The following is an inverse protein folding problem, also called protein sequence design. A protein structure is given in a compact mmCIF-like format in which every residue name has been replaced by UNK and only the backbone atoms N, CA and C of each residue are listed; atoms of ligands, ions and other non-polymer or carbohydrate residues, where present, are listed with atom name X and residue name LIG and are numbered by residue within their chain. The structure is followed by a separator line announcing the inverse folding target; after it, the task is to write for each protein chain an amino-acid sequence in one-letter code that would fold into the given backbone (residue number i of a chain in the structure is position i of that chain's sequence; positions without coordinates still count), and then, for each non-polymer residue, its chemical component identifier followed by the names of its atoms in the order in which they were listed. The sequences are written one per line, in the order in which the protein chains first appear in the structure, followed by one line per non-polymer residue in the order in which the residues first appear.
data_IF_989314413836
#
_entry.id   IF_989314413836
#
_cell.length_a   1.000
_cell.length_b   1.000
_cell.length_c   1.000
_cell.angle_alpha   90.00
_cell.angle_beta   90.00
_cell.angle_gamma   90.00
#
_symmetry.space_group_name_H-M   'P 1'
#
loop_
_entity.id
_entity.type
_entity.pdbx_description
1 polymer ?
#
# COMPACT_ATOMS: atom_id res chain seq x y z
N UNK A 1 -52.43 -2.74 -11.86
CA UNK A 1 -51.46 -3.71 -12.33
C UNK A 1 -50.84 -3.27 -13.78
N UNK A 2 -50.59 -1.96 -14.18
CA UNK A 2 -49.57 -1.70 -15.29
C UNK A 2 -49.12 -0.60 -14.71
N UNK A 3 -48.75 -0.26 -13.05
CA UNK A 3 -48.04 0.82 -12.81
C UNK A 3 -47.03 -0.63 -11.66
N UNK A 4 -47.11 -1.60 -11.40
CA UNK A 4 -46.54 -2.47 -11.28
C UNK A 4 -45.53 -3.09 -12.36
N UNK A 5 -45.91 -3.54 -12.96
CA UNK A 5 -45.37 -3.65 -14.03
C UNK A 5 -44.31 -1.98 -14.87
N UNK A 6 -44.81 -1.44 -15.12
CA UNK A 6 -43.58 -0.38 -15.25
C UNK A 6 -42.48 0.15 -14.33
N UNK A 7 -42.88 -0.06 -13.12
CA UNK A 7 -41.85 -0.26 -11.69
C UNK A 7 -41.41 -1.13 -12.44
N UNK A 8 -41.73 -2.25 -12.03
CA UNK A 8 -40.57 -3.95 -12.61
C UNK A 8 -39.80 -3.52 -14.00
N UNK A 9 -40.18 -3.24 -14.76
CA UNK A 9 -39.27 -2.35 -15.98
C UNK A 9 -38.47 -2.03 -16.12
N UNK A 10 -38.60 -0.54 -15.25
CA UNK A 10 -38.19 0.07 -14.44
C UNK A 10 -36.63 -0.35 -13.37
N UNK A 11 -37.17 -1.00 -12.60
CA UNK A 11 -36.05 -1.77 -11.66
C UNK A 11 -34.87 -2.76 -12.40
N UNK A 12 -36.04 -3.53 -13.51
CA UNK A 12 -35.37 -4.49 -14.52
C UNK A 12 -33.97 -3.39 -15.56
N UNK A 13 -34.43 -1.82 -15.66
CA UNK A 13 -33.31 -1.54 -17.00
C UNK A 13 -32.62 -0.90 -15.74
N UNK A 14 -32.72 -0.31 -14.57
CA UNK A 14 -32.13 0.26 -13.37
C UNK A 14 -31.18 -0.66 -12.94
N UNK A 15 -31.67 -2.17 -12.92
CA UNK A 15 -30.26 -3.11 -12.56
C UNK A 15 -29.15 -2.92 -13.60
N UNK A 16 -29.35 -2.95 -14.38
CA UNK A 16 -28.66 -3.50 -16.13
C UNK A 16 -27.65 -2.32 -16.64
N UNK A 17 -27.55 -1.01 -16.10
CA UNK A 17 -27.13 0.34 -15.63
C UNK A 17 -24.91 -0.13 -14.98
N UNK A 18 -24.99 -1.03 -14.49
CA UNK A 18 -23.60 -1.42 -14.22
C UNK A 18 -23.11 -2.74 -14.98
N UNK A 19 -23.69 -2.70 -16.44
CA UNK A 19 -23.40 -3.43 -17.50
C UNK A 19 -21.53 -2.96 -17.71
N UNK A 20 -20.70 -4.47 -17.48
CA UNK A 20 -19.36 -4.26 -17.99
C UNK A 20 -19.32 -3.31 -19.06
N UNK A 21 -18.87 -2.16 -19.11
CA UNK A 21 -18.09 -1.60 -20.43
C UNK A 21 -17.25 -2.08 -21.29
N UNK A 22 -17.28 -2.54 -22.77
CA UNK A 22 -16.54 -3.10 -23.20
C UNK A 22 -15.96 -2.15 -23.95
N UNK A 23 -14.55 -2.34 -23.73
CA UNK A 23 -12.97 -1.61 -24.44
C UNK A 23 -12.61 -2.29 -25.37
N UNK A 24 -12.06 -1.28 -26.67
CA UNK A 24 -11.09 -2.30 -27.63
C UNK A 24 -9.62 -1.52 -26.88
N UNK A 25 -8.92 -2.53 -26.67
CA UNK A 25 -7.22 -2.05 -26.73
C UNK A 25 -6.39 -2.56 -27.74
N UNK A 26 -5.89 -1.77 -28.42
CA UNK A 26 -4.81 -1.98 -29.75
C UNK A 26 -3.54 -1.98 -29.36
N UNK A 27 -3.14 -3.05 -29.01
CA UNK A 27 -0.71 -3.39 -28.63
C UNK A 27 -0.58 -3.22 -30.22
N UNK A 28 0.61 -2.99 -29.98
CA UNK A 28 1.53 -3.39 -31.15
C UNK A 28 1.76 -4.47 -31.40
N UNK A 29 2.36 -4.82 -32.03
CA UNK A 29 2.64 -6.55 -32.02
C UNK A 29 4.07 -7.07 -31.32
N UNK A 30 5.06 -6.38 -30.83
CA UNK A 30 5.62 -6.86 -29.74
C UNK A 30 5.38 -6.50 -28.36
N UNK A 31 4.10 -5.58 -27.99
CA UNK A 31 3.74 -5.50 -26.77
C UNK A 31 2.40 -6.88 -26.62
N UNK A 32 1.83 -7.19 -27.86
CA UNK A 32 0.94 -8.56 -27.40
C UNK A 32 2.17 -10.08 -27.55
N UNK A 33 2.74 -9.49 -28.56
CA UNK A 33 4.11 -11.21 -28.44
C UNK A 33 4.58 -11.11 -26.96
N UNK A 34 5.01 -10.06 -26.69
CA UNK A 34 5.72 -9.97 -24.74
C UNK A 34 4.39 -10.46 -23.82
N UNK A 35 3.17 -9.87 -24.20
CA UNK A 35 1.86 -10.28 -22.97
C UNK A 35 1.76 -11.54 -23.08
N UNK A 36 1.67 -12.38 -24.51
CA UNK A 36 1.14 -13.66 -24.96
C UNK A 36 2.70 -14.78 -24.54
N UNK A 37 3.93 -13.87 -24.42
CA UNK A 37 4.89 -14.67 -23.31
C UNK A 37 4.59 -15.21 -21.98
N UNK A 38 4.13 -13.78 -21.41
CA UNK A 38 3.87 -14.14 -19.96
C UNK A 38 3.04 -14.73 -19.60
N UNK A 39 1.59 -14.88 -20.65
CA UNK A 39 0.99 -15.81 -20.02
C UNK A 39 0.92 -17.46 -20.38
N UNK A 40 2.00 -17.76 -21.49
CA UNK A 40 2.85 -18.92 -21.88
C UNK A 40 3.51 -19.03 -20.84
N UNK A 41 4.41 -18.74 -20.09
CA UNK A 41 4.84 -18.66 -18.92
C UNK A 41 4.37 -19.11 -17.71
N UNK A 42 3.20 -18.76 -17.74
CA UNK A 42 1.99 -18.53 -16.36
C UNK A 42 2.76 -17.66 -15.66
N UNK A 43 3.33 -16.60 -15.74
CA UNK A 43 3.30 -15.61 -15.46
C UNK A 43 2.09 -14.14 -15.08
N UNK A 44 1.13 -14.53 -15.62
CA UNK A 44 0.22 -13.96 -16.35
C UNK A 44 -1.10 -14.85 -16.70
N UNK A 45 -2.56 -14.30 -15.75
CA UNK A 45 -3.41 -15.50 -15.87
C UNK A 45 -4.55 -15.41 -17.52
N UNK A 46 -3.91 -14.30 -18.10
CA UNK A 46 -4.18 -13.35 -19.19
C UNK A 46 -4.37 -11.91 -19.14
N UNK A 47 -4.81 -11.61 -20.55
CA UNK A 47 -4.76 -9.71 -20.56
C UNK A 47 -5.63 -9.67 -19.53
N UNK A 48 -6.43 -9.66 -19.72
CA UNK A 48 -7.63 -9.18 -19.02
C UNK A 48 -7.39 -8.61 -17.39
N UNK A 49 -6.98 -9.64 -16.86
CA UNK A 49 -6.40 -9.65 -15.60
C UNK A 49 -5.17 -9.05 -15.17
N UNK A 50 -4.09 -9.05 -16.55
CA UNK A 50 -3.02 -7.80 -16.50
C UNK A 50 -3.79 -6.62 -16.63
N UNK A 51 -4.62 -6.15 -17.25
CA UNK A 51 -4.90 -4.77 -17.39
C UNK A 51 -5.48 -4.36 -16.26
N UNK A 52 -6.64 -5.21 -15.46
CA UNK A 52 -7.13 -5.10 -14.12
C UNK A 52 -5.69 -4.61 -13.27
N UNK A 53 -5.16 -5.59 -13.33
CA UNK A 53 -3.60 -5.18 -12.09
C UNK A 53 -3.27 -4.07 -13.00
N UNK A 54 -3.11 -3.60 -13.86
CA UNK A 54 -2.15 -2.38 -14.28
C UNK A 54 -2.69 -1.58 -13.71
N UNK A 55 -4.43 -1.31 -13.80
CA UNK A 55 -5.43 0.26 -13.83
C UNK A 55 -5.02 -0.37 -12.33
N UNK A 56 -4.78 -0.81 -11.29
CA UNK A 56 -5.06 -1.01 -10.10
C UNK A 56 -3.62 -0.26 -9.70
N UNK A 57 -2.08 -0.73 -10.23
CA UNK A 57 -0.91 0.04 -9.60
C UNK A 57 -0.81 1.33 -10.37
N UNK A 58 -1.77 1.32 -11.53
CA UNK A 58 -1.34 3.09 -11.97
C UNK A 58 -2.01 3.78 -11.14
N UNK A 59 -3.03 3.53 -10.55
CA UNK A 59 -4.12 4.30 -9.22
C UNK A 59 -3.55 4.55 -8.45
N UNK A 60 -2.72 3.41 -7.51
CA UNK A 60 -2.81 3.13 -6.22
C UNK A 60 -0.92 3.60 -6.03
N UNK A 61 -0.10 3.74 -7.20
CA UNK A 61 1.05 4.37 -7.32
C UNK A 61 0.98 5.91 -7.32
N UNK A 62 -0.09 6.49 -7.66
CA UNK A 62 -0.04 7.70 -8.54
C UNK A 62 0.39 7.90 -9.91
N UNK A 63 0.81 7.03 -10.92
CA UNK A 63 1.72 7.32 -12.14
C UNK A 63 0.93 7.99 -13.28
N UNK A 64 -0.29 8.44 -12.83
CA UNK A 64 -1.02 9.46 -13.36
C UNK A 64 0.34 11.08 -13.02
N UNK A 65 0.86 11.19 -11.68
CA UNK A 65 1.49 12.15 -11.45
C UNK A 65 3.08 11.69 -11.84
N UNK A 66 3.44 11.13 -12.23
CA UNK A 66 4.96 10.95 -12.65
C UNK A 66 5.39 11.61 -13.68
N UNK A 67 6.51 12.24 -13.68
CA UNK A 67 7.55 12.90 -15.21
C UNK A 67 7.97 11.54 -15.19
N UNK A 68 7.86 10.51 -16.19
CA UNK A 68 8.78 9.62 -16.71
C UNK A 68 9.65 10.23 -17.91
N UNK A 69 11.09 9.74 -17.69
CA UNK A 69 11.77 8.82 -17.21
C UNK A 69 12.05 9.86 -15.82
N UNK A 70 12.28 9.09 -14.23
CA UNK A 70 13.20 9.78 -13.67
C UNK A 70 12.92 10.66 -12.19
N UNK A 71 11.05 11.44 -12.26
CA UNK A 71 10.63 12.38 -11.27
C UNK A 71 9.47 11.28 -11.12
N UNK A 72 9.14 10.48 -9.91
CA UNK A 72 8.41 9.41 -9.60
C UNK A 72 7.67 10.09 -8.15
N UNK A 73 6.53 10.53 -8.53
CA UNK A 73 5.94 11.36 -7.05
C UNK A 73 4.35 10.30 -6.86
N UNK A 74 4.55 9.92 -5.78
CA UNK A 74 3.26 9.27 -5.01
C UNK A 74 2.68 10.59 -3.86
N UNK A 75 1.47 11.20 -4.10
CA UNK A 75 1.41 12.35 -3.35
C UNK A 75 1.95 13.51 -3.65
N UNK A 76 2.12 13.98 -1.95
CA UNK A 76 3.67 14.87 -1.59
C UNK A 76 5.08 14.49 -2.07
N UNK A 77 5.11 12.98 -1.82
CA UNK A 77 6.32 12.16 -1.57
C UNK A 77 6.79 11.84 -2.99
N UNK A 78 8.34 11.99 -3.45
CA UNK A 78 9.44 12.08 -4.53
C UNK A 78 10.16 10.45 -3.70
N UNK A 79 9.59 9.43 -5.06
CA UNK A 79 9.80 8.24 -4.75
C UNK A 79 11.29 7.36 -5.91
N UNK A 80 12.62 7.04 -5.32
CA UNK A 80 13.49 7.03 -5.75
C UNK A 80 13.32 5.09 -5.61
N UNK A 81 13.31 4.80 -6.81
CA UNK A 81 13.80 3.00 -6.55
C UNK A 81 14.95 2.42 -6.04
N UNK A 82 15.15 2.05 -5.24
CA UNK A 82 16.89 1.89 -4.60
C UNK A 82 16.09 0.24 -4.24
N UNK A 83 17.94 -0.54 -4.41
CA UNK A 83 17.75 -2.08 -3.92
C UNK A 83 17.78 -2.13 -2.61
N UNK A 84 16.96 -2.84 -1.87
CA UNK A 84 17.05 -3.25 -0.29
C UNK A 84 18.77 -3.30 0.16
N UNK A 85 19.66 -3.83 -0.25
CA UNK A 85 20.56 -4.33 -0.25
C UNK A 85 21.57 -3.02 -0.05
N UNK A 86 21.45 -1.48 -0.96
CA UNK A 86 22.43 -0.79 -0.24
C UNK A 86 21.85 0.39 0.93
N UNK A 87 20.36 0.14 1.21
CA UNK A 87 19.70 0.35 2.20
C UNK A 87 20.11 -0.01 3.61
N UNK A 88 19.88 -1.34 3.45
CA UNK A 88 21.08 -2.40 4.72
C UNK A 88 22.40 -2.33 5.03
N UNK A 89 22.81 -1.68 3.81
CA UNK A 89 24.68 -1.75 4.32
C UNK A 89 24.84 -0.17 5.38
N UNK A 90 23.55 0.43 4.57
CA UNK A 90 24.03 2.20 5.17
C UNK A 90 23.23 1.97 6.41
N UNK A 91 22.33 1.17 6.77
CA UNK A 91 21.78 1.05 8.56
C UNK A 91 22.55 0.18 9.04
N UNK A 92 23.51 -0.46 8.61
CA UNK A 92 24.20 -1.44 9.25
C UNK A 92 25.80 -0.22 9.97
N UNK A 93 25.84 1.03 9.48
CA UNK A 93 26.38 2.08 10.04
C UNK A 93 25.88 2.53 10.72
N UNK A 94 24.59 2.39 11.17
CA UNK A 94 23.97 2.94 12.70
C UNK A 94 24.17 2.36 13.79
N UNK A 95 24.62 2.80 14.62
CA UNK A 95 24.54 2.23 15.94
C UNK A 95 23.27 1.95 16.54
N UNK A 96 22.88 0.70 17.22
CA UNK A 96 21.94 -0.18 17.04
C UNK A 96 20.87 0.69 17.90
N UNK A 97 21.14 1.01 19.35
CA UNK A 97 20.47 1.84 20.18
C UNK A 97 19.79 3.25 19.39
N UNK A 98 20.47 3.43 18.21
CA UNK A 98 19.52 4.56 17.10
C UNK A 98 18.39 3.84 16.94
N UNK A 99 18.56 2.57 16.26
CA UNK A 99 17.33 2.07 15.08
C UNK A 99 16.02 2.69 15.50
N UNK A 100 15.53 2.72 16.66
CA UNK A 100 14.06 2.72 16.99
C UNK A 100 13.81 4.07 17.26
N UNK A 101 15.01 5.31 17.07
CA UNK A 101 14.40 6.66 16.85
C UNK A 101 14.47 6.87 15.68
N UNK A 102 15.69 6.54 14.74
CA UNK A 102 15.36 6.62 13.53
C UNK A 102 14.36 6.04 12.98
N UNK A 103 13.71 4.67 13.03
CA UNK A 103 12.61 4.57 12.95
C UNK A 103 11.27 5.54 13.35
N UNK A 104 11.16 5.98 14.23
CA UNK A 104 10.23 7.01 14.60
C UNK A 104 10.16 8.25 13.91
N UNK A 105 11.75 9.06 13.44
CA UNK A 105 11.59 10.31 12.73
C UNK A 105 10.98 9.36 11.26
N UNK A 106 11.17 8.24 10.82
CA UNK A 106 10.71 7.84 9.49
C UNK A 106 9.60 7.77 9.18
N UNK A 107 8.74 7.27 10.73
CA UNK A 107 7.12 6.89 10.62
C UNK A 107 6.61 8.63 10.66
N UNK A 108 7.55 9.29 11.42
CA UNK A 108 6.91 10.66 11.45
C UNK A 108 6.45 11.41 10.24
N UNK A 109 7.47 11.18 9.50
CA UNK A 109 7.51 11.58 7.99
C UNK A 109 6.85 11.24 7.24
N UNK A 110 6.57 9.68 7.30
CA UNK A 110 5.50 9.18 6.32
C UNK A 110 4.02 9.05 6.71
N UNK A 111 3.69 9.69 7.94
CA UNK A 111 2.91 9.61 8.05
C UNK A 111 2.07 10.89 7.70
N UNK A 112 2.70 12.00 8.04
CA UNK A 112 2.69 13.44 7.05
C UNK A 112 2.61 13.07 5.30
N UNK A 113 2.90 12.95 4.99
CA UNK A 113 3.09 12.27 3.65
C UNK A 113 1.83 11.35 3.35
N UNK A 114 0.63 10.30 4.21
CA UNK A 114 0.04 9.70 4.44
C UNK A 114 -1.25 10.48 4.38
N UNK A 115 -1.12 11.18 5.24
CA UNK A 115 -2.46 12.22 5.81
C UNK A 115 -2.92 13.16 4.99
N UNK A 116 -1.55 13.78 4.30
CA UNK A 116 -1.90 14.82 3.24
C UNK A 116 -2.23 14.50 2.00
N UNK A 117 -1.80 13.16 1.49
CA UNK A 117 -1.89 12.47 0.05
C UNK A 117 -3.06 11.82 0.07
N UNK A 118 -3.50 11.01 1.22
CA UNK A 118 -4.89 10.15 1.27
C UNK A 118 -6.01 11.01 2.21
N UNK A 119 -5.58 12.23 2.82
CA UNK A 119 -6.61 12.44 3.87
C UNK A 119 -6.62 11.73 4.82
N UNK A 120 -6.53 10.51 5.20
CA UNK A 120 -6.33 9.68 6.41
C UNK A 120 -5.73 10.57 7.53
N UNK A 121 -6.69 10.10 8.60
CA UNK A 121 -5.75 10.10 10.03
C UNK A 121 -5.26 9.26 10.67
N UNK A 122 -3.30 9.01 10.47
CA UNK A 122 -2.79 7.79 10.75
C UNK A 122 -2.73 7.22 12.40
N UNK A 123 -3.20 8.14 13.11
CA UNK A 123 -3.54 8.03 14.54
C UNK A 123 -4.80 6.92 14.87
N UNK A 124 -6.38 7.46 13.74
CA UNK A 124 -7.24 6.65 14.00
C UNK A 124 -7.15 5.35 13.50
N UNK A 125 -7.27 4.07 13.99
CA UNK A 125 -7.37 3.00 13.50
C UNK A 125 -7.98 2.51 12.79
N UNK A 126 -9.64 2.57 12.46
CA UNK A 126 -10.17 2.98 11.27
C UNK A 126 -9.86 2.65 10.06
N UNK A 127 -8.73 4.15 9.97
CA UNK A 127 -7.60 4.45 8.70
C UNK A 127 -6.47 3.33 8.62
N UNK A 128 -6.23 2.42 9.10
CA UNK A 128 -4.77 1.43 9.38
C UNK A 128 -5.12 0.63 7.85
N UNK A 129 -6.28 -0.13 7.55
CA UNK A 129 -6.34 -0.92 6.66
C UNK A 129 -5.46 0.09 5.34
N UNK A 130 -6.04 1.02 5.23
CA UNK A 130 -6.06 1.88 3.82
C UNK A 130 -4.75 1.87 4.33
N UNK A 131 -4.02 2.70 4.85
CA UNK A 131 -2.73 2.79 5.00
C UNK A 131 -1.86 1.40 4.87
N UNK A 132 -1.90 0.39 5.20
CA UNK A 132 -1.39 -1.10 5.60
C UNK A 132 -1.16 -1.46 4.03
N UNK A 133 -2.35 -1.32 2.87
CA UNK A 133 -2.45 -1.17 1.15
C UNK A 133 -2.16 -0.47 0.49
N UNK A 134 -1.59 1.03 1.26
CA UNK A 134 -0.36 1.93 0.90
C UNK A 134 1.16 1.21 0.74
N UNK A 135 1.24 1.07 2.29
CA UNK A 135 2.71 0.46 2.43
C UNK A 135 3.08 -0.34 1.46
N UNK A 136 1.88 -1.62 1.26
CA UNK A 136 2.17 -2.35 0.68
C UNK A 136 2.38 -2.32 -0.65
N UNK A 137 1.57 -1.70 -1.63
CA UNK A 137 2.24 -0.91 -2.81
C UNK A 137 2.92 -0.61 -3.25
N UNK A 138 3.93 0.62 -1.69
CA UNK A 138 5.14 0.65 -1.81
C UNK A 138 6.51 -0.12 -1.32
N UNK A 139 6.10 -1.22 -1.32
CA UNK A 139 7.01 -2.52 -1.21
C UNK A 139 7.38 -2.69 0.46
N UNK A 140 6.83 -2.17 1.75
CA UNK A 140 7.17 -1.97 2.69
C UNK A 140 7.25 -3.43 3.51
N UNK A 141 6.36 -4.22 3.00
CA UNK A 141 5.84 -5.31 3.51
C UNK A 141 4.08 -5.55 3.93
N UNK A 142 3.75 -6.85 3.88
CA UNK A 142 2.24 -7.13 3.83
C UNK A 142 1.94 -6.86 5.67
N UNK A 143 0.95 -5.99 5.94
CA UNK A 143 0.86 -5.77 7.40
C UNK A 143 -0.97 -6.23 7.51
N UNK A 144 -0.56 -6.99 8.82
CA UNK A 144 -1.93 -7.13 9.62
C UNK A 144 -2.20 -7.03 10.81
N UNK A 145 -3.81 -6.66 10.90
CA UNK A 145 -4.02 -6.41 12.11
C UNK A 145 -4.88 -7.35 12.99
N UNK A 146 -4.26 -8.01 14.01
CA UNK A 146 -5.57 -8.85 14.73
C UNK A 146 -5.32 -8.76 16.37
N UNK A 147 -6.71 -8.71 16.56
CA UNK A 147 -6.94 -7.99 18.04
C UNK A 147 -5.96 -7.12 18.39
N UNK A 148 -5.20 -6.99 19.30
CA UNK A 148 -3.86 -6.14 19.82
C UNK A 148 -2.78 -6.47 19.41
N UNK A 149 -2.67 -7.03 18.37
CA UNK A 149 -0.92 -7.76 17.63
C UNK A 149 -1.20 -6.72 16.16
N UNK A 150 -0.05 -6.06 15.53
CA UNK A 150 0.46 -5.97 14.37
C UNK A 150 1.48 -6.65 14.11
N UNK A 151 0.83 -7.77 13.02
CA UNK A 151 2.23 -8.69 12.64
C UNK A 151 2.72 -7.37 10.90
N UNK A 152 4.26 -8.10 10.74
CA UNK A 152 4.62 -7.86 9.35
C UNK A 152 5.40 -8.61 8.97
N UNK A 153 4.86 -9.36 7.94
CA UNK A 153 5.42 -10.36 6.85
C UNK A 153 5.96 -9.71 5.47
N UNK A 154 7.77 -10.35 5.43
CA UNK A 154 8.33 -10.07 4.21
C UNK A 154 8.24 -8.46 4.08
N UNK A 155 9.10 -7.97 5.41
CA UNK A 155 9.66 -6.48 5.78
C UNK A 155 10.68 -6.74 5.04
N UNK A 156 11.16 -5.09 4.18
CA UNK A 156 12.40 -4.91 3.21
C UNK A 156 13.35 -4.54 4.17
N UNK A 157 13.02 -4.06 5.22
CA UNK A 157 14.13 -4.38 6.32
C UNK A 157 14.09 -5.48 6.96
N UNK A 158 15.28 -6.24 7.13
CA UNK A 158 15.41 -7.16 8.31
C UNK A 158 16.39 -6.67 9.86
N UNK A 159 15.43 -5.54 10.23
CA UNK A 159 15.92 -5.08 11.69
C UNK A 159 14.50 -4.39 12.05
N UNK A 160 14.20 -5.47 13.58
CA UNK A 160 12.62 -5.12 14.13
C UNK A 160 12.59 -4.30 15.06
N UNK A 161 13.78 -3.09 15.13
CA UNK A 161 13.86 -2.62 16.04
C UNK A 161 13.62 -1.19 15.27
N UNK A 162 14.04 -0.79 14.42
CA UNK A 162 13.73 -0.39 13.41
C UNK A 162 12.28 -0.20 13.30
N UNK A 163 11.78 -1.05 12.68
CA UNK A 163 10.25 -1.43 12.43
C UNK A 163 9.03 -1.16 13.57
N UNK A 164 9.67 -1.79 15.01
CA UNK A 164 8.98 -0.86 15.97
C UNK A 164 9.75 0.69 16.29
N UNK A 165 10.03 1.26 15.84
CA UNK A 165 10.07 2.89 15.82
C UNK A 165 9.55 3.71 14.69
N UNK A 166 9.30 2.77 13.19
CA UNK A 166 8.79 2.92 12.36
C UNK A 166 6.83 3.33 12.63
N UNK A 167 6.71 1.76 13.16
CA UNK A 167 5.22 2.13 13.57
C UNK A 167 4.16 2.79 14.93
N UNK A 168 5.79 3.36 15.62
CA UNK A 168 5.17 3.84 16.75
C UNK A 168 5.12 5.46 16.08
N UNK A 169 5.80 5.70 15.42
CA UNK A 169 5.49 7.04 14.75
C UNK A 169 4.92 7.70 13.84
N UNK A 170 4.62 6.57 13.15
CA UNK A 170 3.43 5.96 11.90
C UNK A 170 2.15 6.20 12.63
N UNK A 171 1.71 5.68 13.55
CA UNK A 171 0.64 5.40 14.16
C UNK A 171 0.47 6.27 15.62
N UNK A 172 0.95 6.93 16.05
CA UNK A 172 0.76 7.90 17.21
C UNK A 172 1.04 6.02 18.51
N UNK A 173 1.69 5.16 18.70
CA UNK A 173 1.14 4.12 19.44
C UNK A 173 2.22 4.49 20.19
N UNK A 174 2.55 3.03 21.29
CA UNK A 174 3.40 2.23 21.93
C UNK A 174 3.63 0.89 21.56
N UNK A 175 4.77 0.21 21.34
CA UNK A 175 4.75 -0.96 20.74
C UNK A 175 5.58 -1.96 21.43
N UNK A 176 5.44 -3.39 21.49
CA UNK A 176 6.56 -4.11 22.57
C UNK A 176 6.44 -5.66 20.85
N UNK A 177 7.84 -6.02 21.34
CA UNK A 177 7.81 -6.50 19.91
C UNK A 177 7.98 -7.69 20.77
N UNK A 178 7.58 -8.87 19.96
CA UNK A 178 7.20 -10.34 20.51
C UNK A 178 8.18 -11.04 19.54
N UNK A 179 8.51 -10.74 18.28
CA UNK A 179 9.90 -11.58 17.61
C UNK A 179 10.47 -10.77 16.84
N UNK A 180 11.95 -11.43 16.88
CA UNK A 180 13.57 -10.80 16.27
C UNK A 180 13.62 -11.25 15.00
N UNK A 181 12.58 -11.56 14.24
CA UNK A 181 12.72 -12.37 13.25
C UNK A 181 11.11 -12.48 12.35
N UNK A 182 11.46 -12.58 10.97
CA UNK A 182 9.94 -12.42 10.47
C UNK A 182 9.22 -13.79 10.34
N UNK A 183 7.94 -13.61 10.61
CA UNK A 183 7.41 -12.24 10.39
C UNK A 183 7.06 -11.53 12.09
N UNK A 184 7.54 -10.20 11.53
CA UNK A 184 7.37 -9.51 12.78
C UNK A 184 6.05 -8.85 13.62
N UNK A 185 5.85 -9.43 14.87
CA UNK A 185 4.86 -9.51 15.56
C UNK A 185 5.16 -8.31 16.57
N UNK A 186 4.21 -7.45 16.61
CA UNK A 186 4.15 -6.27 17.93
C UNK A 186 2.84 -5.89 18.74
N UNK A 187 3.02 -5.76 19.87
CA UNK A 187 2.29 -6.14 20.73
C UNK A 187 1.77 -4.14 20.82
N UNK A 188 0.33 -4.02 20.81
CA UNK A 188 -0.04 -2.78 21.06
C UNK A 188 -0.41 -2.22 22.25
N UNK A 189 0.72 -1.21 23.00
CA UNK A 189 0.20 -0.93 24.73
C UNK A 189 -0.42 -0.22 24.47
N UNK A 190 -0.41 1.11 23.56
CA UNK A 190 -1.07 2.10 24.21
C UNK A 190 -0.88 3.23 23.06
N UNK A 191 -2.58 3.85 22.73
CA UNK A 191 -2.55 4.67 21.63
C UNK A 191 -1.96 6.11 22.89
N UNK A 192 -1.39 6.75 22.46
CA UNK A 192 -0.93 8.26 22.74
C UNK A 192 -2.61 9.12 22.27
N UNK A 193 -3.32 9.23 23.55
CA UNK A 193 -4.25 10.24 23.11
C UNK A 193 -3.99 11.43 22.15
N UNK A 194 -4.35 11.99 21.15
CA UNK A 194 -4.93 12.85 20.11
C UNK A 194 -4.41 14.28 21.22
N UNK A 195 -3.78 15.19 20.42
CA UNK A 195 -3.94 16.38 21.21
C UNK A 195 -4.79 17.34 20.84
N UNK A 196 -6.45 17.33 22.26
CA UNK A 196 -7.30 17.81 21.95
C UNK A 196 -6.62 19.68 21.37
N UNK A 197 -7.66 19.81 19.87
CA UNK A 197 -6.88 21.31 19.56
C UNK A 197 -8.03 22.37 20.29
#
# INVERSE_FOLDING_TARGET
MQEEKKKRLEDMVSKDEEGTKRTTIILEKDERDFVDQMIREGKEPGIKPLISKMLDVYRSMMIYDWRFPGEYYCGISRIAFVNVELLNILIQHIPKEKWREIGKEMGAALKVSMETTLGLQAAQRENWENIFKRLRVQGFGDFYLKDKYLLLKTPFIGYPELWEGLLEGLFDIELDMKTTAPPLVFEIKTQKPLPTQ
#
